data_IF_642924704339
#
_entry.id   IF_642924704339
#
_cell.length_a   1.000
_cell.length_b   1.000
_cell.length_c   1.000
_cell.angle_alpha   90.00
_cell.angle_beta   90.00
_cell.angle_gamma   90.00
#
_symmetry.space_group_name_H-M   'P 1'
#
loop_
_entity.id
_entity.type
_entity.pdbx_description
1 polymer ?
#
# COMPACT_ATOMS: atom_id res chain seq x y z
N UNK A 1 -9.58 4.35 10.56
CA UNK A 1 -9.92 3.95 9.57
C UNK A 1 -9.77 2.88 8.78
N UNK A 2 -9.95 1.85 8.56
CA UNK A 2 -9.75 0.76 6.82
C UNK A 2 -10.72 0.67 6.10
N UNK A 3 -9.67 0.87 4.39
CA UNK A 3 -10.49 0.53 3.78
C UNK A 3 -9.74 -0.64 2.87
N UNK A 4 -10.85 -1.49 2.21
CA UNK A 4 -10.35 -2.30 1.56
C UNK A 4 -10.88 -2.09 0.03
N UNK A 5 -9.71 -2.19 -0.85
CA UNK A 5 -10.09 -1.84 -2.29
C UNK A 5 -10.27 -3.30 -3.07
N UNK A 6 -11.10 -3.42 -4.60
CA UNK A 6 -11.72 -4.34 -5.00
C UNK A 6 -10.48 -5.89 -4.82
N UNK A 7 -9.30 -5.27 -5.48
CA UNK A 7 -8.53 -5.87 -5.34
C UNK A 7 -7.86 -6.60 -3.97
N UNK A 8 -8.46 -6.15 -3.24
CA UNK A 8 -7.75 -6.46 -1.68
C UNK A 8 -6.76 -5.99 -0.97
N UNK A 9 -6.26 -4.55 -1.62
CA UNK A 9 -4.88 -3.92 -0.80
C UNK A 9 -5.90 -3.35 -0.02
N UNK A 10 -5.18 -2.85 0.98
CA UNK A 10 -5.74 -2.41 2.69
C UNK A 10 -4.84 -0.89 2.62
N UNK A 11 -5.54 0.03 3.15
CA UNK A 11 -5.13 1.73 3.34
C UNK A 11 -5.59 1.74 4.65
N UNK A 12 -5.14 1.94 5.79
CA UNK A 12 -5.40 2.41 7.05
C UNK A 12 -4.89 3.79 7.57
N UNK A 13 -6.01 4.38 7.80
CA UNK A 13 -5.32 6.35 8.67
C UNK A 13 -5.96 6.10 10.17
N UNK A 14 -4.85 6.27 10.96
CA UNK A 14 -4.77 6.31 12.50
C UNK A 14 -3.77 7.72 12.72
N UNK A 15 -4.95 8.13 13.86
CA UNK A 15 -4.47 9.32 14.43
C UNK A 15 -3.39 8.73 14.95
N UNK A 16 -1.94 9.90 14.94
CA UNK A 16 -0.81 9.50 15.53
C UNK A 16 -1.02 9.65 17.26
N UNK A 17 -0.60 8.87 18.30
CA UNK A 17 -0.93 9.29 19.85
C UNK A 17 -0.12 9.82 20.45
N UNK A 18 1.21 10.93 19.63
CA UNK A 18 2.38 11.62 19.96
C UNK A 18 2.35 12.41 19.50
N UNK A 19 2.17 12.89 18.10
CA UNK A 19 2.34 14.06 17.34
C UNK A 19 0.66 14.19 16.52
N UNK A 20 0.04 15.18 16.04
CA UNK A 20 -0.74 16.02 15.44
C UNK A 20 -0.45 15.42 14.22
N UNK A 21 -0.59 14.35 13.78
CA UNK A 21 -0.29 14.06 12.46
C UNK A 21 -1.36 12.53 12.21
N UNK A 22 -1.51 12.45 11.02
CA UNK A 22 -2.13 10.99 10.69
C UNK A 22 -1.28 10.07 10.22
N UNK A 23 -1.07 8.56 10.77
CA UNK A 23 -0.37 7.78 10.24
C UNK A 23 -1.44 6.80 9.22
N UNK A 24 -0.35 6.95 8.24
CA UNK A 24 -1.01 5.84 6.70
C UNK A 24 -0.58 4.30 6.63
N UNK A 25 -1.05 3.42 6.83
CA UNK A 25 -0.58 2.42 6.43
C UNK A 25 -1.05 1.56 4.69
N UNK A 26 -0.49 1.54 3.98
CA UNK A 26 -0.82 0.65 2.87
C UNK A 26 0.11 -0.89 2.62
N UNK A 27 -1.38 -1.65 2.74
CA UNK A 27 -0.35 -3.19 2.03
C UNK A 27 -1.22 -3.39 0.86
N UNK A 28 -0.21 -3.90 -0.26
CA UNK A 28 -0.78 -4.20 -1.60
C UNK A 28 -0.42 -5.72 -1.74
N UNK A 29 -1.23 -6.17 -2.47
CA UNK A 29 -0.97 -7.77 -2.98
C UNK A 29 -1.16 -7.96 -4.54
N UNK A 30 -0.64 -8.60 -5.47
CA UNK A 30 -1.34 -9.38 -6.21
C UNK A 30 -0.92 -11.14 -6.53
N UNK A 31 -1.71 -11.53 -7.39
CA UNK A 31 -1.11 -13.37 -7.45
C UNK A 31 -0.01 -13.00 -7.93
N UNK A 32 0.90 -14.60 -8.14
CA UNK A 32 2.53 -14.69 -8.23
C UNK A 32 2.55 -15.84 -9.52
N UNK A 33 2.98 -15.41 -10.24
CA UNK A 33 2.19 -16.75 -11.38
C UNK A 33 3.46 -17.78 -11.53
N UNK A 34 4.73 -17.32 -10.90
CA UNK A 34 5.95 -18.25 -10.93
C UNK A 34 7.19 -17.60 -10.26
N UNK A 35 8.48 -18.33 -10.14
CA UNK A 35 9.24 -17.96 -9.07
C UNK A 35 10.22 -16.72 -9.81
N UNK A 36 10.48 -17.33 -11.00
CA UNK A 36 11.03 -16.15 -12.11
C UNK A 36 10.72 -14.76 -12.63
N UNK A 37 9.00 -14.42 -11.67
CA UNK A 37 8.09 -13.78 -12.58
C UNK A 37 8.27 -12.68 -10.79
N UNK A 38 9.16 -13.19 -10.11
CA UNK A 38 9.33 -12.27 -8.89
C UNK A 38 9.71 -11.26 -8.63
N UNK A 39 11.07 -10.44 -9.31
CA UNK A 39 11.71 -9.61 -9.33
C UNK A 39 10.62 -8.61 -10.07
N UNK A 40 9.95 -8.90 -10.90
CA UNK A 40 8.94 -8.04 -11.90
C UNK A 40 7.92 -7.48 -11.13
N UNK A 41 7.05 -8.60 -10.62
CA UNK A 41 6.07 -8.35 -9.76
C UNK A 41 6.37 -7.41 -8.27
N UNK A 42 7.47 -8.08 -7.89
CA UNK A 42 8.02 -6.47 -6.50
C UNK A 42 7.75 -5.12 -6.97
N UNK A 43 8.72 -4.96 -8.40
CA UNK A 43 8.28 -3.82 -9.03
C UNK A 43 6.92 -3.33 -9.31
N UNK A 44 6.12 -3.74 -9.74
CA UNK A 44 4.82 -3.38 -9.92
C UNK A 44 4.01 -3.06 -8.56
N UNK A 45 4.36 -3.58 -7.36
CA UNK A 45 3.74 -3.38 -6.03
C UNK A 45 4.63 -2.16 -5.23
N UNK A 46 5.79 -2.10 -5.59
CA UNK A 46 6.51 -1.03 -5.26
C UNK A 46 5.99 0.39 -5.63
N UNK A 47 6.05 0.03 -7.58
CA UNK A 47 5.07 1.24 -8.18
C UNK A 47 3.93 1.62 -7.67
N UNK A 48 2.77 1.07 -7.33
CA UNK A 48 1.86 1.10 -6.88
C UNK A 48 1.94 1.44 -5.13
N UNK A 49 2.61 1.06 -4.25
CA UNK A 49 2.93 1.75 -3.08
C UNK A 49 3.30 3.11 -3.36
N UNK A 50 4.40 3.32 -4.05
CA UNK A 50 4.51 4.41 -4.11
C UNK A 50 3.62 5.62 -4.62
N UNK A 51 2.94 5.08 -5.66
CA UNK A 51 2.23 6.12 -6.60
C UNK A 51 0.94 6.14 -5.16
N UNK A 52 0.34 5.02 -4.45
CA UNK A 52 -0.29 5.41 -3.19
C UNK A 52 0.14 6.59 -1.95
N UNK A 53 0.79 6.51 -2.00
CA UNK A 53 1.60 7.00 -0.93
C UNK A 53 2.21 8.28 -1.22
N UNK A 54 2.25 9.33 -2.33
CA UNK A 54 2.30 10.25 -3.06
C UNK A 54 0.79 10.75 -2.95
N UNK A 55 -0.04 9.91 -3.41
CA UNK A 55 -1.66 10.35 -3.30
C UNK A 55 -2.20 10.92 -1.47
N UNK A 56 -1.54 9.93 -0.88
CA UNK A 56 -1.62 10.39 0.43
C UNK A 56 -1.01 11.27 1.00
N UNK A 57 -0.28 11.94 0.77
CA UNK A 57 0.78 12.88 1.42
C UNK A 57 -0.03 13.98 0.78
N UNK A 58 -0.36 14.85 1.67
CA UNK A 58 -1.26 16.36 1.61
C UNK A 58 0.06 17.30 0.89
#
# INVERSE_FOLDING_TARGET
>A
LQFITADGSIISARPSGTEPKIKFYCSVNTPLESAEDFKATEEKLAEKIKTIMEDLNP
#
